data_IF_378029565528
#
_entry.id   IF_378029565528
#
_cell.length_a   1.000
_cell.length_b   1.000
_cell.length_c   1.000
_cell.angle_alpha   90.00
_cell.angle_beta   90.00
_cell.angle_gamma   90.00
#
_symmetry.space_group_name_H-M   'P 1'
#
loop_
_entity.id
_entity.type
_entity.pdbx_description
1 polymer ?
#
# COMPACT_ATOMS: atom_id res chain seq x y z
N UNK A 1 -13.83 12.69 15.76
CA UNK A 1 -14.88 11.69 15.73
C UNK A 1 -14.06 10.57 15.94
N UNK A 2 -14.78 9.45 16.50
CA UNK A 2 -13.86 8.03 16.66
C UNK A 2 -14.59 7.30 15.33
N UNK A 3 -13.75 6.60 14.91
CA UNK A 3 -14.46 5.75 13.79
C UNK A 3 -14.91 4.85 14.75
N UNK A 4 -16.14 4.14 14.73
CA UNK A 4 -16.57 2.70 15.41
C UNK A 4 -16.69 1.68 14.34
N UNK A 5 -15.16 1.32 13.74
CA UNK A 5 -15.62 0.12 13.02
C UNK A 5 -16.14 -0.82 13.26
N UNK A 6 -16.93 -1.47 12.60
CA UNK A 6 -17.70 -2.85 13.08
C UNK A 6 -16.84 -3.68 13.04
N UNK A 7 -16.75 -4.29 14.40
CA UNK A 7 -16.31 -5.30 14.91
C UNK A 7 -15.66 -6.25 13.88
N UNK A 8 -14.62 -5.95 13.93
CA UNK A 8 -13.77 -6.86 12.79
C UNK A 8 -12.95 -5.85 11.39
N UNK A 9 -13.38 -4.85 11.56
CA UNK A 9 -12.82 -3.86 10.31
C UNK A 9 -11.38 -3.05 10.80
N UNK A 10 -10.37 -3.10 9.87
CA UNK A 10 -9.07 -2.77 10.45
C UNK A 10 -9.26 -1.18 10.67
N UNK A 11 -9.34 -0.14 11.89
CA UNK A 11 -9.15 0.66 12.24
C UNK A 11 -8.38 1.98 11.13
N UNK A 12 -7.37 1.44 10.26
CA UNK A 12 -7.06 1.77 9.25
C UNK A 12 -7.17 2.49 8.20
N UNK A 13 -7.22 1.16 7.32
CA UNK A 13 -7.99 1.18 5.75
C UNK A 13 -9.27 0.93 5.84
N UNK A 14 -10.07 0.16 6.95
CA UNK A 14 -11.74 -0.17 6.64
C UNK A 14 -12.03 -1.42 5.69
N UNK A 15 -10.70 -2.42 5.85
CA UNK A 15 -10.61 -3.51 5.46
C UNK A 15 -12.07 -4.65 6.62
N UNK A 16 -12.97 -4.88 5.79
CA UNK A 16 -13.93 -5.64 6.59
C UNK A 16 -13.44 -6.98 6.80
N UNK A 17 -14.16 -7.81 7.75
CA UNK A 17 -14.19 -9.12 8.37
C UNK A 17 -12.00 -9.46 8.33
N UNK A 18 -11.46 -8.56 8.49
CA UNK A 18 -10.65 -9.03 8.87
C UNK A 18 -9.61 -8.84 10.13
N UNK A 19 -10.74 -9.14 11.23
CA UNK A 19 -10.12 -9.40 12.63
C UNK A 19 -9.56 -7.94 12.85
N UNK A 20 -9.68 -6.83 12.81
CA UNK A 20 -8.98 -5.38 13.18
C UNK A 20 -7.62 -5.34 12.37
N UNK A 21 -6.77 -5.03 13.10
CA UNK A 21 -5.22 -4.29 12.45
C UNK A 21 -4.92 -5.18 12.38
N UNK A 22 -4.59 -6.41 12.80
CA UNK A 22 -3.11 -7.48 13.17
C UNK A 22 -4.09 -8.57 12.37
N UNK A 23 -5.22 -8.27 11.69
CA UNK A 23 -5.44 -9.70 10.70
C UNK A 23 -5.31 -9.05 9.30
N UNK A 24 -5.93 -7.58 9.64
CA UNK A 24 -5.09 -6.63 8.56
C UNK A 24 -3.78 -7.27 7.78
N UNK A 25 -2.48 -7.34 8.83
CA UNK A 25 -1.33 -7.43 8.60
C UNK A 25 -1.25 -8.88 8.16
N UNK A 26 -1.80 -9.60 8.50
CA UNK A 26 -1.90 -10.91 8.24
C UNK A 26 -2.16 -11.43 7.15
N UNK A 27 -3.22 -10.79 6.32
CA UNK A 27 -3.82 -10.94 4.90
C UNK A 27 -2.81 -9.89 3.98
N UNK A 28 -1.87 -9.32 4.44
CA UNK A 28 -0.72 -8.40 3.65
C UNK A 28 0.08 -9.11 3.47
N UNK A 29 0.70 -9.85 4.97
CA UNK A 29 1.72 -10.80 4.68
C UNK A 29 1.31 -11.89 3.78
N UNK A 30 0.11 -12.65 3.82
CA UNK A 30 -0.08 -13.56 2.49
C UNK A 30 -0.34 -13.03 1.53
N UNK A 31 -0.63 -11.94 1.10
CA UNK A 31 -0.33 -11.26 -0.40
C UNK A 31 0.96 -11.31 -1.35
N UNK A 32 1.87 -10.70 0.04
CA UNK A 32 3.16 -10.49 0.18
C UNK A 32 3.94 -12.20 -0.54
N UNK A 33 3.64 -13.08 -0.08
CA UNK A 33 3.97 -14.07 0.25
C UNK A 33 3.51 -15.12 -1.39
N UNK A 34 2.49 -14.62 -1.50
CA UNK A 34 1.87 -15.00 -2.87
C UNK A 34 2.68 -14.82 -3.97
N UNK A 35 3.14 -12.85 -3.59
CA UNK A 35 3.62 -12.27 -4.89
C UNK A 35 5.03 -13.10 -5.38
N UNK A 36 5.46 -13.35 -3.74
CA UNK A 36 7.16 -13.64 -4.23
C UNK A 36 7.38 -15.34 -4.55
N UNK A 37 6.30 -15.96 -4.72
CA UNK A 37 6.33 -17.17 -4.75
C UNK A 37 5.42 -17.15 -6.26
N UNK A 38 5.00 -16.25 -6.72
CA UNK A 38 4.48 -16.80 -8.16
C UNK A 38 5.09 -14.96 -9.29
N UNK A 39 5.84 -15.00 -10.31
CA UNK A 39 6.31 -13.84 -11.12
C UNK A 39 5.36 -13.08 -11.61
N UNK A 40 4.53 -13.91 -12.10
CA UNK A 40 3.09 -13.02 -12.74
C UNK A 40 2.29 -12.15 -11.70
N UNK A 41 2.37 -12.52 -10.52
CA UNK A 41 2.08 -11.59 -9.34
C UNK A 41 2.87 -10.41 -8.82
N UNK A 42 4.30 -11.05 -8.94
CA UNK A 42 5.48 -9.94 -8.74
C UNK A 42 5.26 -8.92 -9.16
N UNK A 43 5.01 -8.65 -10.12
CA UNK A 43 5.06 -7.67 -10.94
C UNK A 43 4.39 -6.76 -10.79
N UNK A 44 3.62 -6.60 -9.64
CA UNK A 44 2.74 -4.83 -9.19
C UNK A 44 3.06 -5.38 -7.53
N UNK A 45 3.94 -5.92 -7.21
CA UNK A 45 4.56 -5.87 -5.64
C UNK A 45 4.62 -4.68 -5.23
N UNK A 46 5.27 -3.83 -6.04
CA UNK A 46 5.82 -2.56 -5.22
C UNK A 46 4.43 -1.39 -5.36
N UNK A 47 3.39 -2.07 -5.62
CA UNK A 47 2.06 -1.31 -5.83
C UNK A 47 1.62 -1.67 -4.42
N UNK A 48 1.39 -3.05 -4.46
CA UNK A 48 0.77 -3.29 -3.26
C UNK A 48 1.58 -3.04 -1.94
N UNK A 49 2.80 -2.80 -1.98
CA UNK A 49 3.56 -2.40 -0.61
C UNK A 49 3.14 -0.78 -0.39
N UNK A 50 3.19 0.23 -1.48
CA UNK A 50 3.33 1.24 -1.36
C UNK A 50 1.85 1.48 -0.88
N UNK A 51 0.60 1.11 -1.35
CA UNK A 51 -0.42 1.31 -1.35
C UNK A 51 -1.32 0.59 0.33
N UNK A 52 -0.45 -0.79 0.52
CA UNK A 52 -0.87 -0.87 1.74
C UNK A 52 -0.18 0.41 2.98
N UNK A 53 1.25 0.23 2.59
CA UNK A 53 1.98 1.65 3.80
C UNK A 53 1.55 2.76 3.51
N UNK A 54 0.96 3.46 3.16
CA UNK A 54 0.38 4.73 2.40
C UNK A 54 -1.19 4.35 3.38
N UNK A 55 -1.94 3.38 3.10
CA UNK A 55 -3.08 3.07 4.05
C UNK A 55 -2.74 3.02 5.40
N UNK A 56 -1.35 2.35 6.05
CA UNK A 56 -1.11 2.23 7.89
C UNK A 56 -0.06 2.81 7.67
N UNK A 57 -0.04 4.24 7.98
CA UNK A 57 1.04 5.22 8.08
C UNK A 57 1.88 4.67 9.55
N UNK A 58 1.02 4.31 10.27
CA UNK A 58 1.25 4.84 11.55
C UNK A 58 2.23 3.52 12.44
N UNK A 59 2.64 2.26 11.39
CA UNK A 59 3.19 0.91 10.68
C UNK A 59 4.51 1.20 10.23
N UNK A 60 3.95 1.67 8.62
CA UNK A 60 5.09 1.99 7.68
C UNK A 60 5.49 3.04 7.15
N UNK A 61 4.75 4.00 7.59
CA UNK A 61 5.94 5.60 7.37
C UNK A 61 6.40 6.09 8.73
N UNK A 62 7.09 5.84 8.88
CA UNK A 62 8.44 6.11 10.53
C UNK A 62 8.92 7.43 10.12
N UNK A 63 9.44 7.55 8.87
CA UNK A 63 10.06 9.11 8.51
C UNK A 63 9.40 9.44 7.34
N UNK A 64 9.66 10.94 7.27
CA UNK A 64 9.70 11.47 6.07
C UNK A 64 9.53 11.19 4.46
N UNK A 65 11.01 10.48 5.03
CA UNK A 65 11.49 10.00 2.96
C UNK A 65 10.95 8.88 2.95
N UNK A 66 10.55 7.95 4.32
CA UNK A 66 9.49 6.87 3.51
C UNK A 66 7.82 7.07 3.13
N UNK A 67 7.46 7.89 4.05
CA UNK A 67 6.18 8.92 3.16
C UNK A 67 6.20 9.25 1.99
N UNK A 68 7.59 10.05 1.61
CA UNK A 68 7.66 10.26 0.02
C UNK A 68 7.82 9.42 -0.52
N UNK A 69 8.82 8.42 -0.69
CA UNK A 69 9.07 7.68 -1.29
C UNK A 69 7.80 6.65 -1.81
N UNK A 70 6.64 6.17 -0.32
CA UNK A 70 5.71 5.78 -1.05
C UNK A 70 4.96 6.24 -2.29
N UNK A 71 4.38 7.11 -1.13
CA UNK A 71 3.64 8.23 -2.19
C UNK A 71 4.11 8.65 -4.03
N UNK A 72 5.56 8.88 -4.06
CA UNK A 72 5.85 8.93 -5.18
C UNK A 72 5.65 8.11 -6.12
N UNK A 73 6.02 6.75 -5.49
CA UNK A 73 6.27 5.35 -6.23
C UNK A 73 5.02 4.95 -6.69
N UNK A 74 3.59 5.20 -5.77
CA UNK A 74 2.54 5.02 -6.15
C UNK A 74 1.82 6.03 -7.16
N UNK A 75 2.23 7.52 -7.01
CA UNK A 75 1.86 8.24 -8.42
C UNK A 75 2.31 7.96 -9.83
N UNK A 76 3.78 7.31 -9.90
CA UNK A 76 4.06 7.09 -11.04
C UNK A 76 4.05 6.03 -11.20
N UNK A 77 3.80 4.80 -10.76
CA UNK A 77 2.75 3.68 -11.02
C UNK A 77 1.77 3.80 -11.78
N UNK A 78 0.59 4.87 -10.94
CA UNK A 78 -0.49 5.30 -11.83
C UNK A 78 -0.26 5.94 -12.52
N UNK A 79 0.37 6.78 -13.37
CA UNK A 79 0.57 7.71 -14.06
C UNK A 79 1.16 7.15 -15.33
N UNK A 80 2.39 6.07 -14.98
CA UNK A 80 3.07 5.76 -15.94
C UNK A 80 3.32 3.80 -15.60
N UNK A 81 2.74 3.02 -16.41
CA UNK A 81 2.93 1.48 -16.02
C UNK A 81 4.35 1.05 -16.17
N UNK A 82 4.97 1.34 -15.27
CA UNK A 82 6.57 1.63 -15.12
C UNK A 82 7.18 0.65 -13.90
N UNK A 83 8.30 0.35 -14.10
CA UNK A 83 9.55 -0.97 -13.63
C UNK A 83 9.64 -0.50 -12.38
N UNK A 84 10.70 -1.18 -11.53
CA UNK A 84 11.27 -0.82 -10.53
C UNK A 84 12.10 -0.28 -10.38
N UNK A 85 12.80 0.22 -11.66
CA UNK A 85 13.76 1.27 -11.47
C UNK A 85 13.28 2.61 -11.05
N UNK A 86 12.06 3.21 -10.76
CA UNK A 86 11.55 4.01 -10.39
C UNK A 86 12.11 4.23 -8.83
N UNK A 87 11.67 3.34 -7.95
CA UNK A 87 12.40 3.49 -6.92
C UNK A 87 13.83 4.02 -6.35
N UNK A 88 14.79 3.99 -7.29
CA UNK A 88 16.30 3.76 -7.15
C UNK A 88 16.28 5.46 -7.32
N UNK A 89 15.47 6.08 -8.16
CA UNK A 89 15.49 7.49 -8.71
C UNK A 89 14.61 8.55 -7.53
N UNK A 90 13.39 7.52 -7.12
CA UNK A 90 13.30 8.28 -6.35
C UNK A 90 13.92 8.19 -5.06
N UNK A 91 14.62 7.45 -4.48
CA UNK A 91 16.05 7.38 -3.23
C UNK A 91 16.89 8.39 -3.63
N UNK A 92 17.28 8.45 -4.79
CA UNK A 92 18.18 9.56 -5.13
C UNK A 92 17.64 11.01 -4.99
N UNK A 93 16.47 11.24 -5.92
CA UNK A 93 16.21 12.63 -5.23
C UNK A 93 15.88 12.65 -3.68
N UNK A 94 15.51 12.19 -3.20
CA UNK A 94 14.90 12.03 -1.62
C UNK A 94 16.18 12.41 -0.59
N UNK A 95 17.52 11.96 -0.74
CA UNK A 95 19.04 11.78 -0.50
C UNK A 95 19.49 13.26 -0.53
N UNK A 96 19.64 13.74 -1.87
CA UNK A 96 20.33 14.77 -2.40
C UNK A 96 19.14 16.36 -2.23
N UNK A 97 17.38 16.32 -2.48
CA UNK A 97 16.88 16.82 -2.39
C UNK A 97 16.62 18.19 -1.32
N UNK A 98 15.86 19.12 -1.82
CA UNK A 98 15.04 20.32 -0.48
C UNK A 98 14.99 19.52 0.68
N UNK A 99 14.50 20.64 1.91
CA UNK A 99 14.24 19.79 2.97
C UNK A 99 12.53 19.61 2.62
N UNK A 100 12.65 18.48 3.23
CA UNK A 100 10.91 18.17 2.83
C UNK A 100 9.87 18.44 4.31
N UNK A 101 8.55 18.29 4.06
CA UNK A 101 7.27 18.63 4.69
C UNK A 101 6.60 17.44 4.93
N UNK A 102 6.20 17.11 5.67
CA UNK A 102 5.02 16.36 6.06
C UNK A 102 3.84 16.64 6.07
N UNK A 103 3.28 16.13 4.67
CA UNK A 103 1.88 16.37 4.32
C UNK A 103 0.76 15.66 5.49
N UNK A 104 0.05 16.72 5.91
CA UNK A 104 -0.94 15.94 6.88
C UNK A 104 -1.25 14.77 5.97
N UNK A 105 -1.45 13.75 7.10
CA UNK A 105 -2.08 12.22 6.98
C UNK A 105 -3.41 12.50 6.82
N UNK A 106 -4.20 11.78 5.50
CA UNK A 106 -5.83 11.66 5.38
C UNK A 106 -6.39 11.01 6.82
N UNK A 107 -7.62 11.32 7.28
CA UNK A 107 -8.28 10.48 8.31
C UNK A 107 -8.27 8.76 7.97
N UNK A 108 -8.02 7.88 8.75
CA UNK A 108 -8.47 6.75 8.44
C UNK A 108 -9.64 6.80 7.53
N UNK A 109 -9.71 5.21 6.37
CA UNK A 109 -10.91 5.34 5.51
C UNK A 109 -10.43 6.42 4.53
N UNK A 110 -10.23 7.08 4.73
CA UNK A 110 -10.09 8.50 3.79
C UNK A 110 -9.01 8.30 2.37
N UNK A 111 -8.69 6.99 2.30
CA UNK A 111 -6.89 6.54 1.75
C UNK A 111 -6.83 5.39 0.43
N UNK A 112 -8.14 5.73 -0.65
CA UNK A 112 -8.43 5.11 -1.33
C UNK A 112 -9.69 3.71 -0.72
N UNK A 113 -10.41 3.57 -1.65
CA UNK A 113 -11.60 2.44 -1.07
C UNK A 113 -11.38 0.68 -1.44
N UNK A 114 -10.53 0.42 -2.03
CA UNK A 114 -9.80 -0.70 -2.21
C UNK A 114 -8.72 -1.54 -1.06
N UNK A 115 -8.96 -2.24 -0.35
CA UNK A 115 -8.04 -2.47 0.46
C UNK A 115 -6.80 -3.63 0.08
N UNK A 116 -6.56 -4.34 1.27
CA UNK A 116 -5.89 -5.79 1.29
C UNK A 116 -6.78 -7.13 1.48
N UNK A 117 -7.99 -6.71 1.16
CA UNK A 117 -9.27 -7.58 1.12
C UNK A 117 -9.54 -8.15 0.17
N UNK A 118 -9.38 -7.06 -0.69
CA UNK A 118 -9.88 -7.09 -1.79
C UNK A 118 -8.68 -7.86 -2.77
N UNK A 119 -7.28 -7.18 -2.66
CA UNK A 119 -6.07 -7.87 -3.04
C UNK A 119 -6.09 -9.28 -2.94
N UNK A 120 -6.43 -10.10 -1.21
CA UNK A 120 -6.30 -11.06 -1.09
C UNK A 120 -7.18 -12.17 -1.32
N UNK A 121 -8.50 -11.61 -1.68
CA UNK A 121 -10.13 -12.28 -2.60
C UNK A 121 -9.74 -13.13 -4.21
N UNK A 122 -8.43 -12.36 -4.60
CA UNK A 122 -7.95 -12.71 -5.85
C UNK A 122 -7.71 -14.42 -6.36
N UNK A 123 -8.08 -14.81 -7.02
CA UNK A 123 -7.49 -16.33 -7.10
C UNK A 123 -6.57 -17.09 -7.96
N UNK A 124 -6.44 -15.94 -9.68
CA UNK A 124 -4.83 -15.89 -10.08
C UNK A 124 -4.57 -14.22 -10.53
N UNK A 125 -3.58 -14.90 -11.24
CA UNK A 125 -2.51 -14.20 -11.18
C UNK A 125 -2.88 -12.82 -11.86
N UNK A 126 -3.57 -12.55 -12.88
CA UNK A 126 -4.71 -11.56 -14.11
C UNK A 126 -5.49 -10.90 -13.15
N UNK A 127 -6.37 -11.73 -12.51
CA UNK A 127 -7.17 -11.05 -11.50
C UNK A 127 -6.53 -10.13 -10.34
N UNK A 128 -5.54 -10.81 -10.03
CA UNK A 128 -4.91 -10.06 -8.74
C UNK A 128 -4.02 -8.76 -9.31
N UNK A 129 -3.15 -8.86 -10.31
CA UNK A 129 -2.62 -7.50 -11.37
C UNK A 129 -3.42 -6.32 -11.55
N UNK A 130 -5.30 -7.08 -11.94
CA UNK A 130 -6.33 -6.23 -12.45
C UNK A 130 -6.50 -5.40 -11.55
N UNK A 131 -6.60 -6.07 -10.13
CA UNK A 131 -7.47 -5.67 -8.56
C UNK A 131 -6.13 -4.31 -7.88
N UNK A 132 -5.18 -4.65 -7.88
CA UNK A 132 -3.80 -4.13 -7.50
C UNK A 132 -3.75 -2.96 -8.19
N UNK A 133 -4.13 -2.57 -9.32
CA UNK A 133 -3.83 -1.65 -10.38
C UNK A 133 -5.00 -1.07 -10.37
N UNK A 134 -6.23 -1.40 -9.55
CA UNK A 134 -7.23 0.21 -9.76
C UNK A 134 -6.67 1.49 -8.52
#
# INVERSE_FOLDING_TARGET
MVFEGTAGSCPLCGADDVGGREGCEVLFQEVVGREFSDPARFQVHMMTVDAYSLQHPEGYMKSLKSHAAHLTSMCWAQEFDAPPLVGKRVSAWLEGGPELVRAPVPPPGARGALTVADVHATGDAREHVEVVRR
#
